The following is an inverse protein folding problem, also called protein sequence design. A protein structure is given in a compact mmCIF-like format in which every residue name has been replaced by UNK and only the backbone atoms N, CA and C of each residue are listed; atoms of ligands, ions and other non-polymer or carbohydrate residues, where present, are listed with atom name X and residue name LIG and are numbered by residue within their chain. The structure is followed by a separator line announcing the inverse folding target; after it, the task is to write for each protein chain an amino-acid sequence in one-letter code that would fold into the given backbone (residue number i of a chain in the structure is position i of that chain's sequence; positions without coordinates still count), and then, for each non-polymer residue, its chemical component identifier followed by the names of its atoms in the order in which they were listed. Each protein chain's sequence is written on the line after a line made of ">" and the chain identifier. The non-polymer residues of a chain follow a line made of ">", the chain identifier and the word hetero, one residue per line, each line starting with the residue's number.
data_IF_748187660422
#
_entry.id   IF_748187660422
#
_cell.length_a   1.000
_cell.length_b   1.000
_cell.length_c   1.000
_cell.angle_alpha   90.00
_cell.angle_beta   90.00
_cell.angle_gamma   90.00
#
_symmetry.space_group_name_H-M   'P 1'
#
loop_
_entity.id
_entity.type
_entity.pdbx_description
1 polymer ?
#
# COMPACT_ATOMS: atom_id res chain seq x y z
N UNK A 1 6.70 -20.45 -65.66
CA UNK A 1 8.17 -20.53 -64.35
C UNK A 1 8.14 -18.98 -63.47
N UNK A 2 7.46 -19.45 -62.43
CA UNK A 2 8.02 -20.28 -61.10
C UNK A 2 9.13 -19.76 -60.93
N UNK A 3 9.13 -19.45 -59.27
CA UNK A 3 10.24 -18.95 -58.39
C UNK A 3 10.70 -17.15 -58.09
N UNK A 4 10.21 -16.99 -56.52
CA UNK A 4 9.46 -17.23 -55.25
C UNK A 4 9.48 -16.04 -54.74
N UNK A 5 8.59 -15.36 -54.01
CA UNK A 5 7.35 -16.06 -53.57
C UNK A 5 8.00 -16.78 -51.84
N UNK A 6 9.05 -16.49 -51.38
CA UNK A 6 9.22 -15.99 -50.17
C UNK A 6 9.83 -15.30 -49.23
N UNK A 7 8.90 -13.86 -48.42
CA UNK A 7 9.65 -13.35 -47.51
C UNK A 7 8.25 -13.02 -46.50
N UNK A 8 6.86 -13.59 -46.21
CA UNK A 8 5.93 -13.17 -45.85
C UNK A 8 6.36 -14.52 -44.83
N UNK A 9 7.18 -14.48 -44.05
CA UNK A 9 7.31 -15.87 -43.02
C UNK A 9 8.50 -15.28 -41.87
N UNK A 10 8.32 -14.22 -41.15
CA UNK A 10 8.96 -14.28 -39.88
C UNK A 10 8.04 -13.27 -39.19
N UNK A 11 6.72 -13.45 -38.95
CA UNK A 11 6.05 -12.93 -37.70
C UNK A 11 6.65 -13.71 -36.57
N UNK A 12 7.93 -13.23 -35.68
CA UNK A 12 8.18 -13.08 -34.63
C UNK A 12 7.78 -11.86 -33.86
N UNK A 13 5.94 -12.84 -33.54
CA UNK A 13 5.55 -12.05 -32.03
C UNK A 13 6.73 -11.61 -31.08
N UNK A 14 7.34 -10.34 -31.16
CA UNK A 14 7.83 -10.19 -29.87
C UNK A 14 6.69 -9.25 -29.60
N UNK A 15 6.09 -9.75 -29.08
CA UNK A 15 5.50 -8.92 -27.49
C UNK A 15 6.29 -7.75 -27.08
N UNK A 16 5.89 -6.55 -27.79
CA UNK A 16 6.66 -5.43 -27.21
C UNK A 16 5.74 -5.52 -25.93
N UNK A 17 6.43 -5.77 -24.59
CA UNK A 17 6.75 -6.11 -23.55
C UNK A 17 6.33 -4.58 -23.24
N UNK A 18 5.43 -3.78 -23.31
CA UNK A 18 5.62 -2.68 -22.74
C UNK A 18 6.01 -2.45 -21.02
N UNK A 19 7.05 -2.20 -20.95
CA UNK A 19 7.88 -1.77 -20.02
C UNK A 19 7.04 -1.01 -18.88
N UNK A 20 6.35 -1.35 -18.05
CA UNK A 20 5.82 -0.68 -17.48
C UNK A 20 6.29 0.52 -16.67
N UNK A 21 6.60 1.17 -16.60
CA UNK A 21 6.99 2.70 -16.12
C UNK A 21 6.86 2.47 -14.28
N UNK A 22 7.57 2.47 -13.77
CA UNK A 22 7.89 2.83 -12.14
C UNK A 22 6.90 4.21 -11.85
N UNK A 23 6.16 3.84 -10.95
CA UNK A 23 5.52 5.30 -10.64
C UNK A 23 6.26 7.03 -10.52
N UNK A 24 6.13 7.58 -11.44
CA UNK A 24 7.04 9.17 -11.37
C UNK A 24 6.92 9.67 -9.79
N UNK A 25 5.74 9.45 -9.14
CA UNK A 25 6.09 10.01 -7.82
C UNK A 25 6.87 8.90 -6.69
N UNK A 26 7.20 7.71 -6.56
CA UNK A 26 7.48 6.69 -6.15
C UNK A 26 9.45 6.79 -6.81
N UNK A 27 9.79 7.32 -8.12
CA UNK A 27 10.37 7.51 -8.48
C UNK A 27 11.29 8.65 -7.89
N UNK A 28 10.38 10.00 -7.46
CA UNK A 28 11.43 10.91 -7.33
C UNK A 28 11.11 11.43 -5.58
N UNK A 29 10.98 9.82 -4.61
CA UNK A 29 11.49 9.86 -3.58
C UNK A 29 12.58 9.83 -3.48
N UNK A 30 13.12 10.88 -2.50
CA UNK A 30 14.51 10.81 -1.89
C UNK A 30 14.19 11.47 -0.29
N UNK A 31 13.43 11.44 0.04
CA UNK A 31 13.31 11.94 1.54
C UNK A 31 12.62 10.69 2.33
N UNK A 32 12.45 10.42 3.83
CA UNK A 32 11.71 10.01 4.57
C UNK A 32 10.70 10.22 4.72
N UNK A 33 10.18 11.36 4.67
CA UNK A 33 8.65 11.92 4.65
C UNK A 33 8.40 11.83 3.20
N UNK A 34 8.65 11.86 2.22
CA UNK A 34 8.53 11.44 1.25
C UNK A 34 7.99 9.65 0.32
N UNK A 35 8.65 8.81 1.16
CA UNK A 35 8.19 7.78 1.39
C UNK A 35 7.47 7.35 2.51
N UNK A 36 6.75 8.01 3.35
CA UNK A 36 6.10 7.90 4.17
C UNK A 36 4.86 8.58 3.55
N UNK A 37 4.58 9.60 2.50
CA UNK A 37 3.45 9.84 1.95
C UNK A 37 3.22 9.28 0.95
N UNK A 38 4.35 8.20 0.48
CA UNK A 38 3.95 7.36 -0.93
C UNK A 38 3.11 6.20 -0.14
N UNK A 39 3.37 5.65 1.05
CA UNK A 39 2.99 4.61 1.92
C UNK A 39 1.52 5.17 2.76
N UNK A 40 1.49 6.13 2.54
CA UNK A 40 0.25 6.82 3.03
C UNK A 40 -0.63 6.62 1.98
N UNK A 41 -0.48 6.75 0.48
CA UNK A 41 -1.50 7.22 -0.27
C UNK A 41 -1.45 5.50 -0.49
N UNK A 42 -0.67 4.18 -0.70
CA UNK A 42 -1.08 3.07 -0.70
C UNK A 42 -1.90 2.43 0.47
N UNK A 43 -1.99 2.93 1.40
CA UNK A 43 -2.40 2.53 2.92
C UNK A 43 -3.69 2.96 2.59
N UNK A 44 -4.31 4.09 1.40
CA UNK A 44 -5.72 4.38 1.45
C UNK A 44 -6.22 3.89 0.45
N UNK A 45 -5.57 3.15 -0.81
CA UNK A 45 -5.46 2.66 -1.74
C UNK A 45 -6.46 0.69 -1.06
N UNK A 46 -5.35 0.48 -0.25
CA UNK A 46 -5.13 -0.87 0.32
C UNK A 46 -7.21 -0.59 0.95
N UNK A 47 -6.92 0.53 2.43
CA UNK A 47 -8.39 0.74 2.64
C UNK A 47 -9.57 0.77 1.86
N UNK A 48 -9.67 1.69 0.97
CA UNK A 48 -10.19 1.44 -0.34
C UNK A 48 -10.73 0.08 -0.89
N UNK A 49 -9.77 -0.98 -1.44
CA UNK A 49 -10.10 -2.46 -1.94
C UNK A 49 -10.45 -2.99 -0.65
N UNK A 50 -9.75 -3.02 0.41
CA UNK A 50 -10.55 -3.74 1.96
C UNK A 50 -11.90 -3.52 1.50
N UNK A 51 -12.62 -2.46 2.21
CA UNK A 51 -13.95 -1.85 1.69
C UNK A 51 -14.88 -2.67 1.08
N UNK A 52 -14.15 -1.99 -0.22
CA UNK A 52 -15.06 -2.46 -1.27
C UNK A 52 -15.25 -4.21 -1.17
N UNK A 53 -13.98 -4.98 -0.52
CA UNK A 53 -14.13 -6.25 -0.42
C UNK A 53 -15.11 -6.82 0.29
N UNK A 54 -15.28 -5.92 1.14
CA UNK A 54 -16.52 -6.16 2.32
C UNK A 54 -17.77 -5.74 2.17
N UNK A 55 -18.05 -5.12 0.83
CA UNK A 55 -19.58 -4.59 0.50
C UNK A 55 -20.19 -5.86 -0.22
N UNK A 56 -19.22 -6.56 -1.11
CA UNK A 56 -19.83 -7.45 -2.16
C UNK A 56 -20.66 -8.50 -1.12
N UNK A 57 -20.39 -9.12 0.03
CA UNK A 57 -21.05 -10.42 0.98
C UNK A 57 -22.14 -9.67 1.39
N UNK A 58 -22.21 -8.34 1.53
CA UNK A 58 -23.16 -7.64 2.52
C UNK A 58 -24.39 -7.10 1.38
N UNK A 59 -24.04 -7.04 0.07
CA UNK A 59 -24.89 -6.88 -0.77
C UNK A 59 -26.11 -7.85 -1.27
N UNK A 60 -24.98 -9.52 -1.42
CA UNK A 60 -25.49 -10.55 -1.58
C UNK A 60 -26.62 -10.79 -0.24
N UNK A 61 -26.11 -11.01 1.08
CA UNK A 61 -26.56 -11.21 2.29
C UNK A 61 -28.03 -10.41 2.50
N UNK A 62 -28.16 -8.76 1.88
CA UNK A 62 -28.97 -8.43 1.71
C UNK A 62 -30.38 -8.82 0.26
N UNK A 63 -29.79 -8.97 -0.45
CA UNK A 63 -30.61 -9.51 -1.70
C UNK A 63 -31.37 -10.53 -1.17
N UNK A 64 -30.64 -11.92 -0.27
CA UNK A 64 -31.47 -13.05 0.32
C UNK A 64 -32.06 -12.63 1.24
N UNK A 65 -32.50 -11.38 2.01
CA UNK A 65 -33.05 -11.00 3.23
C UNK A 65 -34.14 -10.26 2.47
N UNK A 66 -34.05 -9.92 2.07
CA UNK A 66 -35.30 -8.80 0.65
C UNK A 66 -35.80 -9.94 0.06
N UNK A 67 -35.56 -11.12 -0.20
CA UNK A 67 -36.26 -12.42 -1.40
C UNK A 67 -36.86 -13.23 -0.61
N UNK A 68 -36.14 -13.14 0.83
CA UNK A 68 -37.27 -13.85 2.04
C UNK A 68 -38.07 -13.26 2.44
N UNK A 69 -38.13 -12.16 2.86
CA UNK A 69 -39.25 -11.15 3.34
C UNK A 69 -40.40 -11.03 2.18
N UNK A 70 -40.44 -10.94 1.35
CA UNK A 70 -40.95 -11.18 0.36
C UNK A 70 -42.01 -12.11 -0.06
N UNK A 71 -40.74 -13.35 0.42
CA UNK A 71 -41.87 -14.63 -0.27
C UNK A 71 -42.53 -14.78 1.74
N UNK A 72 -42.51 -14.23 2.34
CA UNK A 72 -43.27 -13.99 3.17
C UNK A 72 -44.58 -12.87 3.40
N UNK A 73 -44.34 -11.97 2.74
CA UNK A 73 -45.45 -11.12 2.17
C UNK A 73 -46.62 -11.72 1.35
N UNK A 74 -46.05 -12.33 0.24
CA UNK A 74 -47.02 -12.90 -1.00
C UNK A 74 -48.13 -14.23 -0.14
N UNK A 75 -49.40 -13.92 -0.57
CA UNK A 75 -50.56 -14.95 -0.22
C UNK A 75 -50.09 -15.85 -1.41
N UNK A 76 -49.61 -15.52 -2.26
CA UNK A 76 -49.98 -16.67 -3.24
C UNK A 76 -48.36 -17.61 -3.16
N UNK A 77 -48.98 -18.99 -2.81
CA UNK A 77 -48.10 -20.19 -2.19
C UNK A 77 -47.05 -20.66 -3.28
N UNK A 78 -47.25 -20.16 -4.35
CA UNK A 78 -46.07 -20.41 -5.55
C UNK A 78 -45.57 -19.36 -5.25
N UNK A 79 -45.81 -18.01 -5.47
CA UNK A 79 -44.65 -17.29 -5.47
C UNK A 79 -43.93 -16.95 -4.32
N UNK A 80 -44.27 -17.70 -3.47
CA UNK A 80 -43.79 -17.54 -2.36
C UNK A 80 -42.64 -19.34 -2.10
N UNK A 81 -42.86 -19.88 -2.45
CA UNK A 81 -42.07 -20.93 -2.53
C UNK A 81 -40.73 -20.45 -3.66
N UNK A 82 -41.09 -19.83 -4.70
CA UNK A 82 -40.45 -19.44 -5.63
C UNK A 82 -39.17 -17.92 -4.99
N UNK A 83 -40.04 -17.09 -4.42
CA UNK A 83 -39.13 -16.17 -3.95
C UNK A 83 -38.39 -16.91 -2.58
N UNK A 84 -38.75 -17.49 -1.89
CA UNK A 84 -37.84 -18.54 -0.85
C UNK A 84 -36.88 -19.47 -1.30
N UNK A 85 -36.73 -19.77 -2.58
CA UNK A 85 -35.80 -20.29 -3.15
C UNK A 85 -34.50 -19.69 -4.04
N UNK A 86 -35.30 -18.78 -4.16
CA UNK A 86 -34.13 -17.77 -4.87
C UNK A 86 -33.25 -17.29 -3.76
N UNK A 87 -34.18 -17.10 -2.62
CA UNK A 87 -33.98 -16.21 -1.21
C UNK A 87 -32.42 -17.77 -0.51
N UNK A 88 -32.95 -18.60 -0.75
CA UNK A 88 -31.67 -19.82 -0.53
C UNK A 88 -30.59 -19.92 -1.22
N UNK A 89 -30.66 -19.54 -2.51
CA UNK A 89 -29.37 -19.40 -3.53
C UNK A 89 -28.63 -18.68 -3.26
N UNK A 90 -29.16 -17.30 -2.81
CA UNK A 90 -28.67 -15.82 -2.36
C UNK A 90 -27.78 -15.99 -1.50
N UNK A 91 -28.61 -16.78 -0.43
CA UNK A 91 -27.76 -16.98 1.12
C UNK A 91 -26.83 -17.55 0.54
N UNK A 92 -26.37 -18.82 0.29
CA UNK A 92 -25.55 -19.72 -0.14
C UNK A 92 -24.66 -18.83 -1.34
N UNK A 93 -24.96 -18.27 -1.86
CA UNK A 93 -23.84 -16.94 -2.36
C UNK A 93 -23.24 -16.34 -1.91
N UNK A 94 -23.96 -15.72 -0.66
CA UNK A 94 -23.66 -14.54 0.42
C UNK A 94 -22.64 -15.39 0.93
N UNK A 95 -22.54 -17.07 1.69
CA UNK A 95 -22.22 -17.41 2.56
C UNK A 95 -20.44 -17.92 1.50
N UNK A 96 -20.70 -18.19 0.18
CA UNK A 96 -19.06 -18.41 -0.66
C UNK A 96 -18.46 -16.96 -0.67
N UNK A 97 -19.51 -16.27 -1.02
CA UNK A 97 -18.54 -14.94 -0.94
C UNK A 97 -18.29 -14.22 0.20
N UNK A 98 -18.98 -14.28 1.39
CA UNK A 98 -18.03 -13.94 2.39
C UNK A 98 -16.77 -14.88 3.11
N UNK A 99 -16.99 -15.97 2.45
CA UNK A 99 -15.56 -16.67 2.75
C UNK A 99 -14.30 -16.35 1.78
N UNK A 100 -14.53 -16.05 0.47
CA UNK A 100 -13.52 -15.45 -0.34
C UNK A 100 -13.37 -14.20 0.44
N UNK A 101 -13.78 -12.79 0.38
CA UNK A 101 -14.19 -11.64 1.41
C UNK A 101 -13.16 -11.97 2.76
N UNK A 102 -12.99 -12.87 3.14
CA UNK A 102 -12.15 -12.86 4.62
C UNK A 102 -11.13 -13.23 4.46
N UNK A 103 -11.10 -14.42 3.50
CA UNK A 103 -9.55 -14.63 3.18
C UNK A 103 -8.63 -13.56 2.39
N UNK A 104 -9.40 -12.82 1.33
CA UNK A 104 -8.73 -11.80 0.99
C UNK A 104 -8.64 -10.52 1.70
N UNK A 105 -9.66 -10.41 2.54
CA UNK A 105 -9.60 -9.42 3.83
C UNK A 105 -8.48 -9.64 4.76
N UNK A 106 -8.07 -10.58 5.26
CA UNK A 106 -6.96 -11.29 5.82
C UNK A 106 -5.59 -10.39 4.88
N UNK A 107 -5.61 -10.78 3.78
CA UNK A 107 -4.67 -10.37 3.03
C UNK A 107 -4.26 -8.81 3.06
N UNK A 108 -5.20 -8.45 2.48
CA UNK A 108 -5.39 -6.46 2.90
C UNK A 108 -4.87 -5.93 4.16
N UNK A 109 -5.69 -6.26 5.37
CA UNK A 109 -5.37 -6.43 6.89
C UNK A 109 -3.82 -6.21 6.74
N UNK A 110 -3.14 -7.25 6.83
CA UNK A 110 -1.69 -7.94 7.05
C UNK A 110 -1.10 -6.64 6.18
N UNK A 111 -1.39 -6.51 4.86
CA UNK A 111 -0.34 -5.71 4.32
C UNK A 111 -0.72 -4.20 5.07
N UNK A 112 -1.53 -3.81 5.84
CA UNK A 112 -1.96 -2.22 5.76
C UNK A 112 -1.25 -2.37 7.26
N UNK A 113 -1.10 -3.46 8.07
CA UNK A 113 -0.29 -3.32 8.85
C UNK A 113 1.35 -3.64 9.09
N UNK A 114 1.38 -4.03 7.87
CA UNK A 114 3.06 -3.90 7.74
C UNK A 114 3.68 -2.18 7.02
N UNK A 115 2.94 -1.73 6.45
CA UNK A 115 2.72 -0.36 6.27
C UNK A 115 2.41 0.25 7.36
N UNK A 116 2.09 0.12 8.18
CA UNK A 116 1.66 1.37 9.39
C UNK A 116 3.34 1.23 10.46
N UNK A 117 3.84 -0.05 10.34
CA UNK A 117 5.34 -0.18 11.03
C UNK A 117 5.99 0.34 9.77
N UNK A 118 6.32 0.37 8.70
CA UNK A 118 7.56 0.72 7.80
C UNK A 118 7.15 2.30 8.37
N UNK A 119 5.77 2.90 8.18
CA UNK A 119 5.64 4.39 8.20
C UNK A 119 6.24 4.99 9.53
N UNK A 120 5.84 4.06 10.51
CA UNK A 120 6.55 4.32 12.11
C UNK A 120 8.07 4.53 11.80
N UNK A 121 8.45 3.59 11.24
CA UNK A 121 10.23 3.45 10.30
C UNK A 121 10.81 4.75 9.98
N UNK A 122 10.13 5.06 9.01
CA UNK A 122 10.38 6.39 8.38
C UNK A 122 9.75 7.58 9.37
N UNK A 123 9.13 7.79 9.99
CA UNK A 123 8.80 8.60 10.59
C UNK A 123 9.75 9.06 12.05
N UNK A 124 10.43 7.86 12.64
CA UNK A 124 11.26 7.84 13.53
C UNK A 124 12.60 8.34 12.92
N UNK A 125 13.16 7.62 11.59
CA UNK A 125 14.21 7.89 10.57
C UNK A 125 14.17 9.65 10.53
N UNK A 126 12.56 10.37 9.92
CA UNK A 126 12.41 11.06 9.64
C UNK A 126 12.61 12.28 10.99
N UNK A 127 12.51 11.83 12.18
CA UNK A 127 12.57 12.71 13.69
C UNK A 127 14.04 12.72 14.08
N UNK A 128 15.07 11.95 13.36
CA UNK A 128 16.25 11.63 13.65
C UNK A 128 17.23 12.76 12.62
N UNK A 129 16.53 12.87 11.77
CA UNK A 129 16.95 13.84 10.19
C UNK A 129 16.75 15.32 10.34
N UNK A 130 15.43 15.79 11.50
CA UNK A 130 15.21 16.68 11.80
C UNK A 130 15.65 17.35 13.36
N UNK A 131 16.73 16.61 13.79
CA UNK A 131 17.45 16.68 14.90
C UNK A 131 18.91 17.77 14.31
N UNK A 132 18.81 18.89 14.78
CA UNK A 132 20.05 19.81 15.19
C UNK A 132 20.39 19.67 16.32
N UNK A 133 22.02 20.46 16.01
CA UNK A 133 22.64 20.61 16.92
C UNK A 133 22.75 22.10 17.75
N UNK A 134 22.89 22.64 18.94
CA UNK A 134 22.80 23.53 19.19
C UNK A 134 23.48 24.06 20.48
N UNK A 135 24.07 24.94 20.64
CA UNK A 135 25.17 25.63 21.52
C UNK A 135 23.76 26.29 22.74
N UNK A 136 23.85 25.76 23.88
CA UNK A 136 23.39 25.80 25.13
C UNK A 136 23.54 27.93 25.12
N UNK A 137 22.54 28.74 26.08
CA UNK A 137 22.95 30.06 25.80
C UNK A 137 23.52 30.56 26.74
N UNK A 138 23.95 29.51 28.16
CA UNK A 138 24.61 29.88 29.09
C UNK A 138 25.14 28.33 29.58
N UNK A 139 25.89 27.87 28.80
CA UNK A 139 26.39 26.69 28.67
C UNK A 139 28.10 26.31 28.84
N UNK A 140 28.18 27.18 28.91
CA UNK A 140 29.99 27.68 28.50
C UNK A 140 30.01 27.76 30.32
N UNK A 141 31.67 27.55 30.45
CA UNK A 141 32.25 27.44 31.61
C UNK A 141 33.84 27.28 31.30
N UNK A 142 35.05 27.72 31.72
CA UNK A 142 36.47 27.31 32.35
C UNK A 142 36.48 25.60 32.61
N UNK A 143 37.12 25.10 32.11
CA UNK A 143 37.38 23.10 32.64
C UNK A 143 37.74 23.50 33.72
N UNK A 144 39.30 24.31 34.16
CA UNK A 144 39.96 24.47 34.84
C UNK A 144 40.74 25.83 35.11
N UNK A 145 41.70 26.22 35.91
CA UNK A 145 42.75 27.16 35.93
C UNK A 145 43.57 27.17 34.75
N UNK A 146 43.62 26.37 34.37
CA UNK A 146 44.82 26.37 33.08
C UNK A 146 44.42 26.70 31.48
N UNK A 147 43.92 26.18 30.83
CA UNK A 147 43.69 26.11 29.14
C UNK A 147 42.88 25.37 28.10
N UNK A 148 41.76 25.81 29.14
CA UNK A 148 40.44 24.91 28.30
C UNK A 148 39.13 25.29 28.60
N UNK A 149 38.37 25.21 27.78
CA UNK A 149 36.55 26.06 28.32
C UNK A 149 35.71 24.47 27.29
N UNK A 150 34.95 24.23 28.29
CA UNK A 150 33.53 23.35 27.89
C UNK A 150 32.70 23.89 27.66
N UNK A 151 31.97 24.18 26.83
CA UNK A 151 30.54 24.42 26.34
C UNK A 151 29.50 23.14 25.61
N UNK A 152 27.82 23.40 26.53
CA UNK A 152 27.26 22.26 25.88
C UNK A 152 26.42 22.40 25.14
N UNK A 153 26.43 21.60 24.43
CA UNK A 153 26.05 21.04 22.92
C UNK A 153 24.61 20.02 23.51
N UNK A 154 23.48 20.83 22.68
CA UNK A 154 21.84 20.29 23.07
C UNK A 154 21.49 19.65 21.81
N UNK A 155 20.77 18.74 21.69
CA UNK A 155 19.83 18.67 20.66
C UNK A 155 18.88 19.86 20.65
N UNK A 156 18.16 20.22 19.52
CA UNK A 156 17.35 20.79 18.99
C UNK A 156 16.80 20.80 17.75
N UNK A 157 15.34 20.65 17.72
CA UNK A 157 14.63 20.64 16.05
C UNK A 157 13.66 21.70 16.45
N UNK A 158 13.49 21.69 15.04
CA UNK A 158 12.36 22.76 14.39
C UNK A 158 11.17 21.73 14.90
N UNK A 159 10.07 22.08 15.83
CA UNK A 159 8.23 21.67 15.77
C UNK A 159 8.10 21.93 14.44
N UNK A 160 6.75 21.10 14.31
CA UNK A 160 6.89 19.54 14.50
C UNK A 160 7.44 18.77 13.87
N UNK A 161 7.70 17.62 14.48
CA UNK A 161 8.97 16.51 14.59
C UNK A 161 8.09 15.45 13.50
N UNK A 162 8.82 14.48 12.87
CA UNK A 162 8.57 13.87 11.88
C UNK A 162 7.62 13.87 10.29
N UNK A 163 6.92 13.39 10.17
CA UNK A 163 6.26 13.78 8.51
C UNK A 163 5.32 14.85 8.61
N UNK A 164 4.23 14.93 9.84
CA UNK A 164 3.08 15.33 9.42
C UNK A 164 3.20 16.83 9.21
N UNK A 165 4.05 17.23 9.25
CA UNK A 165 4.43 18.97 8.35
C UNK A 165 4.46 18.81 7.04
N UNK A 166 4.94 17.98 6.63
CA UNK A 166 5.26 17.73 5.49
C UNK A 166 4.25 17.26 4.50
N UNK A 167 3.51 15.97 5.33
CA UNK A 167 1.86 15.82 4.28
C UNK A 167 1.51 17.23 4.23
N UNK A 168 1.26 18.08 4.68
CA UNK A 168 -0.04 18.60 5.15
C UNK A 168 0.49 20.26 4.07
N UNK A 169 1.83 20.67 4.13
CA UNK A 169 2.59 21.58 3.09
C UNK A 169 2.68 20.81 1.79
N UNK A 170 2.57 19.42 1.30
CA UNK A 170 2.83 18.86 -0.10
C UNK A 170 1.05 18.41 -0.68
N UNK A 171 0.18 18.45 0.37
CA UNK A 171 -0.61 18.00 0.25
C UNK A 171 -0.99 16.08 -0.07
N UNK A 172 0.38 15.94 0.46
CA UNK A 172 0.08 14.66 0.23
C UNK A 172 1.20 13.75 -1.40
N UNK A 173 1.16 15.00 -2.31
CA UNK A 173 2.27 14.73 -3.33
C UNK A 173 3.73 15.18 -3.27
N UNK A 174 4.60 14.84 -4.08
CA UNK A 174 5.85 14.10 -4.25
C UNK A 174 6.92 14.70 -5.10
N UNK A 175 7.42 15.91 -5.02
CA UNK A 175 7.89 16.57 -5.94
C UNK A 175 6.23 17.52 -7.26
N UNK A 176 5.52 17.51 -6.30
CA UNK A 176 3.88 17.86 -7.12
C UNK A 176 3.85 16.68 -8.12
N UNK A 177 4.13 15.33 -7.42
CA UNK A 177 3.58 14.82 -8.48
C UNK A 177 2.73 13.53 -7.59
N UNK A 178 1.46 13.25 -8.12
CA UNK A 178 0.53 11.79 -7.47
C UNK A 178 0.85 11.10 -7.05
N UNK A 179 1.03 10.32 -5.66
CA UNK A 179 1.30 8.68 -5.98
C UNK A 179 0.33 8.24 -6.88
N UNK A 180 0.70 7.03 -7.63
CA UNK A 180 -0.19 5.87 -8.43
C UNK A 180 0.20 4.55 -7.68
N UNK A 181 -0.03 4.28 -6.15
CA UNK A 181 0.29 2.94 -6.01
C UNK A 181 -0.17 1.47 -6.91
N UNK A 182 -1.00 1.93 -8.10
CA UNK A 182 -0.78 0.24 -9.43
C UNK A 182 -0.21 0.58 -9.68
N UNK A 183 1.00 1.58 -9.83
CA UNK A 183 2.30 1.34 -10.59
C UNK A 183 3.62 1.16 -10.21
N UNK A 184 3.16 1.09 -8.56
CA UNK A 184 4.61 1.38 -7.40
C UNK A 184 5.18 -0.46 -7.83
N UNK A 185 6.79 -0.36 -8.43
CA UNK A 185 7.48 -1.84 -8.50
C UNK A 185 8.67 -1.78 -7.35
N UNK A 186 9.06 -0.43 -6.64
CA UNK A 186 9.95 -0.70 -5.52
C UNK A 186 9.37 0.06 -4.17
N UNK A 187 9.45 -0.72 -3.25
CA UNK A 187 9.36 0.31 -1.86
C UNK A 187 10.30 0.75 -1.51
N UNK A 188 10.48 2.11 -1.27
CA UNK A 188 11.28 3.12 -0.10
C UNK A 188 11.19 2.76 0.95
N UNK A 189 11.96 2.13 1.88
CA UNK A 189 11.75 2.38 2.95
C UNK A 189 13.35 2.82 4.00
N UNK A 190 12.55 2.78 5.50
CA UNK A 190 14.42 2.65 6.22
C UNK A 190 15.45 2.27 5.98
N UNK A 191 16.55 2.30 5.92
CA UNK A 191 17.25 1.74 5.53
C UNK A 191 18.13 1.48 7.01
N UNK A 192 17.53 0.96 7.90
CA UNK A 192 18.30 0.29 9.64
C UNK A 192 19.64 0.24 9.75
N UNK A 193 20.24 0.47 8.74
CA UNK A 193 21.83 0.20 8.36
C UNK A 193 22.36 1.70 8.96
N UNK A 194 21.31 2.68 8.50
CA UNK A 194 22.00 3.75 8.25
C UNK A 194 21.11 5.08 8.89
N UNK A 195 20.29 4.55 9.73
CA UNK A 195 19.14 5.01 10.54
C UNK A 195 20.25 6.44 11.55
N UNK A 196 21.25 6.19 12.42
CA UNK A 196 21.85 7.18 12.66
C UNK A 196 22.71 7.91 11.52
N UNK A 197 22.91 7.65 10.48
CA UNK A 197 23.60 8.52 9.48
C UNK A 197 22.74 10.10 8.67
N UNK A 198 21.58 9.73 8.87
CA UNK A 198 20.28 10.72 8.66
C UNK A 198 20.35 11.67 9.39
N UNK A 199 21.17 11.81 10.42
CA UNK A 199 21.19 13.51 11.46
C UNK A 199 21.57 14.09 10.20
N UNK A 200 21.04 15.62 10.41
CA UNK A 200 21.88 16.55 9.12
C UNK A 200 23.38 16.86 9.86
N UNK A 201 24.15 17.73 8.78
CA UNK A 201 25.27 18.22 9.26
C UNK A 201 25.20 18.81 9.97
N UNK A 202 25.73 18.64 11.79
CA UNK A 202 26.57 20.12 12.17
C UNK A 202 27.74 20.48 12.40
N UNK A 203 27.65 21.54 11.66
CA UNK A 203 29.24 22.31 12.12
C UNK A 203 29.39 23.29 13.03
N UNK A 204 30.63 23.07 13.45
CA UNK A 204 30.80 24.09 15.05
C UNK A 204 32.12 25.17 14.22
N UNK A 205 31.52 26.07 14.19
CA UNK A 205 31.39 27.53 13.98
C UNK A 205 32.77 27.97 14.78
N UNK A 206 34.24 27.93 14.44
CA UNK A 206 34.70 28.81 15.76
C UNK A 206 35.13 30.35 15.30
N UNK A 207 34.97 31.53 15.54
CA UNK A 207 35.06 32.62 14.99
C UNK A 207 36.85 32.76 15.13
N UNK A 208 37.37 32.71 14.30
CA UNK A 208 38.87 33.59 14.76
C UNK A 208 38.84 34.61 15.04
N UNK A 209 40.26 35.17 15.56
CA UNK A 209 40.40 36.84 15.85
C UNK A 209 41.28 37.72 14.54
N UNK A 210 41.37 36.87 13.39
CA UNK A 210 42.16 37.07 12.33
C UNK A 210 41.56 36.71 11.19
N UNK A 211 42.07 36.71 9.62
CA UNK A 211 41.82 36.66 8.29
C UNK A 211 42.67 34.95 8.50
N UNK A 212 41.39 34.32 7.81
CA UNK A 212 41.89 32.97 7.16
C UNK A 212 42.27 32.07 5.72
N UNK A 213 42.95 31.93 5.45
CA UNK A 213 43.98 32.03 3.63
C UNK A 213 43.62 30.57 3.25
N UNK A 214 43.18 30.29 3.07
CA UNK A 214 42.70 28.94 2.56
C UNK A 214 41.05 28.72 1.74
N UNK A 215 41.12 28.11 0.73
CA UNK A 215 39.67 27.38 -0.14
C UNK A 215 38.68 27.42 0.94
N UNK A 216 37.62 27.90 1.41
CA UNK A 216 36.69 28.02 2.33
C UNK A 216 35.65 26.92 2.03
N UNK A 217 36.00 26.01 0.72
CA UNK A 217 35.42 24.87 0.01
C UNK A 217 35.78 23.19 0.06
N UNK A 218 37.14 23.65 0.65
CA UNK A 218 37.77 22.22 1.13
C UNK A 218 37.57 21.81 2.24
N UNK A 219 37.48 20.60 2.68
CA UNK A 219 37.72 19.87 3.70
C UNK A 219 39.03 19.52 4.47
N UNK A 220 39.68 19.86 5.50
CA UNK A 220 40.52 19.50 5.39
C UNK A 220 40.38 18.81 7.30
N UNK A 221 41.55 18.45 8.08
CA UNK A 221 41.95 18.04 8.81
C UNK A 221 42.11 19.19 10.20
N UNK A 222 41.33 19.77 10.87
CA UNK A 222 41.32 20.99 11.96
C UNK A 222 42.55 21.34 12.00
N UNK A 223 43.99 20.91 12.19
CA UNK A 223 44.87 20.90 12.33
C UNK A 223 45.42 21.90 11.08
N UNK A 224 45.18 21.56 10.42
CA UNK A 224 45.50 22.22 8.81
C UNK A 224 44.28 23.28 8.43
N UNK A 225 43.19 23.12 8.79
CA UNK A 225 41.89 24.10 8.74
C UNK A 225 41.98 25.60 9.66
N UNK A 226 42.82 25.31 10.57
CA UNK A 226 43.11 25.95 11.49
C UNK A 226 44.49 27.08 11.82
N UNK A 227 45.46 26.19 11.30
CA UNK A 227 46.57 26.63 10.96
C UNK A 227 46.54 27.73 9.89
N UNK A 228 46.06 27.79 9.23
CA UNK A 228 45.63 28.58 8.04
C UNK A 228 45.06 29.89 8.31
N UNK A 229 44.37 29.95 9.58
CA UNK A 229 43.75 31.09 10.20
C UNK A 229 44.84 31.76 11.22
N UNK A 230 45.14 33.25 11.03
CA UNK A 230 46.01 33.70 12.03
C UNK A 230 45.29 34.02 13.57
N UNK A 231 45.87 32.99 14.24
CA UNK A 231 45.38 32.11 15.96
C UNK A 231 46.01 34.25 16.86
N UNK A 232 45.53 35.18 16.56
CA UNK A 232 45.59 36.08 17.42
C UNK A 232 45.79 35.86 18.62
N UNK A 233 45.11 36.69 19.76
CA UNK A 233 44.51 36.22 21.19
C UNK A 233 43.22 36.36 21.14
N UNK A 234 42.80 34.85 21.61
CA UNK A 234 41.64 34.15 21.51
C UNK A 234 40.85 35.08 22.38
N UNK A 235 40.35 36.16 22.26
CA UNK A 235 39.21 36.77 23.58
C UNK A 235 37.88 36.99 23.04
N UNK A 236 37.34 35.70 21.73
CA UNK A 236 36.28 36.39 21.72
C UNK A 236 36.03 34.67 20.53
N UNK A 237 36.10 33.62 21.32
CA UNK A 237 35.33 32.30 20.37
C UNK A 237 34.18 31.89 20.27
N UNK A 238 33.08 33.17 19.71
CA UNK A 238 31.76 32.56 20.02
C UNK A 238 32.09 31.51 19.60
N UNK A 239 31.52 29.99 19.66
CA UNK A 239 31.37 28.93 19.17
C UNK A 239 29.42 28.72 18.70
N UNK A 240 29.76 28.70 17.12
CA UNK A 240 28.20 28.72 17.21
C UNK A 240 28.13 27.07 16.51
N UNK A 241 26.60 26.41 16.71
CA UNK A 241 26.78 25.54 15.65
C UNK A 241 25.85 25.55 14.18
N UNK A 242 25.73 25.83 13.11
CA UNK A 242 25.84 25.91 12.12
C UNK A 242 24.95 24.74 11.61
N UNK A 243 24.04 24.99 10.36
CA UNK A 243 23.27 23.61 9.86
C UNK A 243 23.38 24.13 7.96
N UNK A 244 24.08 24.95 8.08
CA UNK A 244 24.24 26.26 6.53
C UNK A 244 25.69 26.55 6.59
N UNK A 245 25.82 26.62 5.05
CA UNK A 245 26.79 27.22 4.50
C UNK A 245 27.83 26.40 4.07
N UNK A 246 27.92 24.88 4.86
CA UNK A 246 28.92 23.55 4.24
C UNK A 246 28.74 22.79 3.47
N UNK A 247 30.10 22.57 2.93
CA UNK A 247 29.35 21.72 1.39
C UNK A 247 29.22 20.37 2.37
N UNK A 248 28.30 19.59 0.98
CA UNK A 248 27.51 18.57 1.24
C UNK A 248 28.75 17.28 1.71
N UNK A 249 28.63 16.74 2.52
CA UNK A 249 29.08 15.67 2.82
C UNK A 249 28.70 14.62 2.15
N UNK A 250 28.95 13.82 1.55
CA UNK A 250 28.37 12.46 0.92
C UNK A 250 27.58 11.61 1.83
N UNK A 251 26.54 12.38 2.24
CA UNK A 251 25.19 11.48 2.99
C UNK A 251 24.94 10.34 2.31
N UNK A 252 25.15 9.12 2.87
CA UNK A 252 24.04 7.89 2.63
C UNK A 252 22.36 8.14 2.80
N UNK A 253 21.71 8.22 2.02
CA UNK A 253 20.32 8.40 2.04
C UNK A 253 19.76 7.36 3.18
N UNK A 254 19.06 7.64 4.43
CA UNK A 254 18.48 6.78 5.31
C UNK A 254 17.63 5.42 5.01
N UNK A 255 17.89 5.83 3.00
CA UNK A 255 16.50 4.70 2.49
C UNK A 255 17.31 3.28 1.95
N UNK A 256 16.19 2.81 1.76
CA UNK A 256 16.53 1.51 0.76
C UNK A 256 15.52 1.42 -0.25
N UNK A 257 15.62 0.44 -1.13
CA UNK A 257 14.57 0.40 -2.19
C UNK A 257 14.27 -1.24 -2.35
N UNK A 258 12.97 -1.78 -1.83
CA UNK A 258 12.87 -3.39 -2.05
C UNK A 258 12.34 -3.70 -3.37
N UNK A 259 12.57 -4.65 -4.15
CA UNK A 259 11.70 -4.62 -5.57
C UNK A 259 10.64 -5.01 -5.08
N UNK A 260 9.09 -5.43 -5.37
CA UNK A 260 7.67 -5.79 -5.12
C UNK A 260 7.83 -6.96 -5.68
N UNK A 261 8.10 -6.82 -7.27
CA UNK A 261 7.32 -7.88 -8.40
C UNK A 261 9.40 -8.80 -8.65
N UNK A 262 8.83 -9.83 -9.25
CA UNK A 262 9.97 -10.74 -9.70
C UNK A 262 10.30 -9.83 -10.53
N UNK A 263 9.76 -9.35 -11.70
CA UNK A 263 10.57 -8.20 -13.04
C UNK A 263 10.72 -7.17 -11.92
N UNK A 264 11.88 -6.04 -12.33
CA UNK A 264 12.01 -4.99 -11.78
C UNK A 264 11.15 -3.87 -12.31
N UNK A 265 10.35 -3.96 -13.88
CA UNK A 265 10.11 -3.41 -14.86
C UNK A 265 8.77 -3.84 -15.37
N UNK A 266 8.10 -4.37 -14.11
CA UNK A 266 6.33 -4.54 -14.41
C UNK A 266 5.99 -4.96 -13.06
N UNK A 267 4.34 -4.92 -12.88
CA UNK A 267 3.54 -5.44 -12.30
C UNK A 267 3.60 -6.63 -12.58
N UNK A 268 3.41 -7.60 -11.44
CA UNK A 268 3.19 -8.88 -11.89
C UNK A 268 3.45 -10.33 -10.48
N UNK A 269 3.97 -11.08 -11.00
CA UNK A 269 4.17 -12.28 -9.54
C UNK A 269 5.38 -11.30 -8.74
N UNK A 270 4.94 -11.74 -7.16
CA UNK A 270 5.76 -11.21 -5.74
C UNK A 270 7.08 -12.01 -6.29
N UNK A 271 7.92 -10.90 -5.72
CA UNK A 271 9.28 -11.01 -5.98
C UNK A 271 10.11 -12.78 -4.58
N UNK A 272 10.34 -13.69 -5.63
CA UNK A 272 10.41 -14.91 -4.87
C UNK A 272 11.33 -14.57 -3.85
N UNK A 273 12.50 -13.86 -3.79
CA UNK A 273 13.28 -13.53 -3.15
C UNK A 273 12.62 -13.22 -1.83
N UNK A 274 11.46 -12.58 -1.70
CA UNK A 274 10.66 -12.64 -0.64
C UNK A 274 9.53 -13.93 0.28
N UNK A 275 9.84 -14.70 -0.61
CA UNK A 275 9.05 -15.71 -0.07
C UNK A 275 8.66 -16.88 1.22
N UNK A 276 9.92 -16.75 1.93
CA UNK A 276 10.42 -17.32 2.88
C UNK A 276 10.71 -16.06 4.08
N UNK A 277 10.52 -15.37 3.43
CA UNK A 277 10.99 -14.13 4.82
C UNK A 277 9.34 -13.97 5.85
N UNK A 278 10.04 -13.95 6.60
CA UNK A 278 9.59 -14.30 8.03
C UNK A 278 9.59 -12.45 8.80
N UNK A 279 8.47 -12.48 9.55
CA UNK A 279 8.07 -10.97 10.07
C UNK A 279 9.20 -10.99 10.92
N UNK A 280 9.84 -11.53 12.10
CA UNK A 280 10.58 -11.33 12.47
C UNK A 280 12.49 -11.21 12.57
N UNK A 281 12.09 -12.43 11.25
CA UNK A 281 13.91 -12.24 10.57
C UNK A 281 13.97 -11.38 9.98
N UNK A 282 13.33 -11.06 8.75
CA UNK A 282 12.96 -10.79 7.76
C UNK A 282 12.05 -9.41 7.53
N UNK A 283 12.02 -8.49 8.37
CA UNK A 283 10.79 -7.68 8.54
C UNK A 283 10.36 -6.57 7.22
N UNK A 284 11.66 -6.47 6.55
CA UNK A 284 11.58 -5.35 5.50
C UNK A 284 10.91 -6.38 3.72
N UNK A 285 11.71 -7.70 4.13
CA UNK A 285 10.95 -8.49 3.45
C UNK A 285 9.74 -9.16 3.27
N UNK A 286 9.20 -9.48 4.57
CA UNK A 286 7.84 -9.84 4.98
C UNK A 286 6.96 -8.65 4.68
N UNK A 287 7.14 -7.32 4.77
CA UNK A 287 6.48 -6.27 4.64
C UNK A 287 6.11 -6.41 3.29
N UNK A 288 7.26 -6.43 2.37
CA UNK A 288 7.51 -6.18 0.98
C UNK A 288 6.18 -7.41 0.02
N UNK A 289 6.92 -8.68 0.74
CA UNK A 289 5.84 -9.93 0.41
C UNK A 289 4.05 -9.52 0.30
N UNK A 290 3.98 -9.13 2.10
CA UNK A 290 2.34 -8.96 2.06
C UNK A 290 1.42 -8.10 1.57
N UNK A 291 2.72 -6.85 1.15
CA UNK A 291 1.74 -5.62 0.10
C UNK A 291 1.87 -6.15 -1.48
N UNK A 292 3.01 -6.86 -1.66
CA UNK A 292 2.99 -7.24 -3.47
C UNK A 292 2.01 -8.20 -2.99
N UNK A 293 1.12 -9.07 -2.29
CA UNK A 293 -0.25 -9.97 -2.23
C UNK A 293 -1.12 -9.14 -2.07
N UNK A 294 -1.09 -8.23 -1.31
CA UNK A 294 -2.55 -7.00 -1.08
C UNK A 294 -2.73 -6.82 -2.79
N UNK A 295 -1.68 -6.07 -3.50
CA UNK A 295 -1.72 -5.38 -4.40
C UNK A 295 -1.99 -5.87 -5.97
N UNK A 296 -1.61 -7.36 -5.75
CA UNK A 296 -2.15 -8.54 -6.70
C UNK A 296 -3.95 -9.05 -6.22
N UNK A 297 -4.11 -8.69 -5.07
CA UNK A 297 -5.43 -8.95 -4.90
C UNK A 297 -6.63 -7.66 -5.20
N UNK A 298 -7.26 -8.50 -6.07
CA UNK A 298 -8.51 -7.76 -6.42
C UNK A 298 -9.54 -7.96 -5.37
N UNK A 299 -10.45 -6.80 -5.25
CA UNK A 299 -11.41 -7.47 -4.45
C UNK A 299 -12.62 -8.14 -4.72
N UNK A 300 -13.19 -8.84 -3.88
CA UNK A 300 -14.28 -9.85 -3.71
C UNK A 300 -15.04 -9.45 -5.07
N UNK A 301 -15.47 -9.65 -6.38
CA UNK A 301 -16.72 -9.39 -7.00
C UNK A 301 -17.91 -9.72 -6.28
N UNK A 302 -19.28 -9.05 -6.55
CA UNK A 302 -19.83 -9.45 -6.10
C UNK A 302 -20.89 -10.12 -6.95
N UNK A 303 -20.84 -11.66 -6.72
CA UNK A 303 -21.81 -12.20 -7.30
C UNK A 303 -23.08 -12.40 -7.16
N UNK A 304 -24.02 -11.22 -8.16
CA UNK A 304 -25.65 -10.99 -7.49
C UNK A 304 -26.22 -11.90 -8.36
N UNK A 305 -27.14 -12.26 -7.85
CA UNK A 305 -28.14 -13.21 -7.91
C UNK A 305 -28.53 -13.10 -9.28
N UNK A 306 -28.39 -13.29 -10.21
CA UNK A 306 -29.04 -12.77 -11.74
C UNK A 306 -30.86 -13.12 -11.35
N UNK A 307 -31.57 -11.86 -11.49
CA UNK A 307 -33.06 -12.43 -11.14
C UNK A 307 -34.01 -12.78 -12.72
N UNK A 308 -33.55 -14.29 -13.35
CA UNK A 308 -34.12 -14.28 -14.16
C UNK A 308 -34.65 -15.76 -14.64
N UNK A 309 -35.16 -15.82 -15.00
CA UNK A 309 -36.01 -17.30 -15.35
C UNK A 309 -35.06 -18.44 -16.04
N UNK A 310 -34.10 -17.65 -17.02
CA UNK A 310 -33.11 -18.51 -17.67
C UNK A 310 -31.39 -18.76 -16.49
N UNK A 311 -31.06 -17.86 -15.76
CA UNK A 311 -30.41 -17.83 -15.25
C UNK A 311 -30.71 -18.75 -13.63
N UNK A 312 -32.02 -18.37 -13.11
CA UNK A 312 -32.51 -19.09 -12.34
C UNK A 312 -32.88 -20.71 -12.19
N UNK A 313 -33.21 -21.40 -13.48
CA UNK A 313 -33.68 -22.13 -13.86
C UNK A 313 -32.82 -23.21 -13.91
N UNK A 314 -31.16 -22.49 -14.70
CA UNK A 314 -29.90 -23.21 -14.39
C UNK A 314 -29.15 -23.45 -13.49
N UNK A 315 -29.32 -22.99 -12.19
CA UNK A 315 -29.34 -23.16 -11.18
C UNK A 315 -29.41 -24.45 -9.98
N UNK A 316 -28.88 -25.54 -9.73
CA UNK A 316 -29.23 -27.07 -9.39
C UNK A 316 -29.85 -26.33 -8.14
N UNK A 317 -29.33 -25.31 -7.12
CA UNK A 317 -29.79 -25.09 -5.84
C UNK A 317 -31.69 -24.84 -6.06
N UNK A 318 -32.02 -23.52 -7.26
CA UNK A 318 -33.04 -23.14 -7.13
C UNK A 318 -33.77 -24.50 -7.52
N UNK A 319 -33.60 -25.13 -8.53
CA UNK A 319 -34.54 -26.47 -8.80
C UNK A 319 -34.55 -27.18 -7.92
N UNK A 320 -33.80 -27.28 -6.79
CA UNK A 320 -33.77 -28.38 -5.60
C UNK A 320 -34.81 -27.56 -4.96
N UNK A 321 -34.12 -26.70 -4.42
CA UNK A 321 -35.38 -25.71 -3.58
C UNK A 321 -36.82 -25.37 -3.56
N UNK A 322 -36.71 -24.74 -5.07
CA UNK A 322 -38.29 -25.23 -5.49
C UNK A 322 -39.21 -26.51 -5.59
N UNK A 323 -38.36 -27.15 -6.22
CA UNK A 323 -38.82 -28.72 -6.10
C UNK A 323 -39.59 -29.15 -4.30
N UNK A 324 -38.64 -28.68 -3.68
CA UNK A 324 -39.19 -28.97 -2.16
C UNK A 324 -40.30 -28.72 -1.74
N UNK A 325 -40.46 -27.43 -2.39
CA UNK A 325 -41.77 -26.85 -1.90
C UNK A 325 -43.14 -26.74 -2.81
N UNK A 326 -42.67 -26.53 -3.91
CA UNK A 326 -43.66 -26.83 -4.84
C UNK A 326 -44.64 -28.09 -4.75
N UNK A 327 -46.21 -27.86 -4.54
CA UNK A 327 -46.83 -29.11 -4.09
C UNK A 327 -47.09 -30.09 -5.23
N UNK A 328 -46.49 -30.10 -6.46
CA UNK A 328 -46.93 -31.28 -7.40
C UNK A 328 -45.68 -31.66 -7.48
N UNK A 329 -44.37 -31.41 -6.94
CA UNK A 329 -42.62 -32.36 -6.48
C UNK A 329 -42.76 -32.54 -4.97
N UNK A 330 -43.50 -31.43 -4.16
CA UNK A 330 -42.63 -31.65 -2.60
C UNK A 330 -43.03 -33.23 -2.37
N UNK A 331 -42.07 -34.09 -1.50
CA UNK A 331 -42.63 -34.92 -0.61
C UNK A 331 -41.58 -36.11 -1.85
N UNK A 332 -41.12 -36.27 -2.48
CA UNK A 332 -40.64 -36.86 -3.56
C UNK A 332 -38.85 -37.11 -3.39
N UNK A 333 -38.84 -38.06 -3.30
CA UNK A 333 -37.13 -38.44 -2.56
C UNK A 333 -35.91 -38.43 -3.62
N UNK A 334 -36.78 -38.49 -5.12
CA UNK A 334 -35.72 -38.36 -6.12
C UNK A 334 -36.85 -37.76 -7.65
N UNK A 335 -36.55 -36.85 -8.33
CA UNK A 335 -36.89 -36.21 -9.49
C UNK A 335 -36.59 -37.21 -10.53
N UNK A 336 -37.38 -37.74 -11.46
CA UNK A 336 -37.02 -38.18 -12.69
C UNK A 336 -36.68 -37.00 -13.71
N UNK A 337 -36.17 -37.90 -14.81
CA UNK A 337 -35.37 -36.91 -15.61
C UNK A 337 -36.34 -35.91 -16.46
N UNK A 338 -37.56 -36.43 -16.49
CA UNK A 338 -38.60 -35.68 -16.75
C UNK A 338 -39.42 -34.78 -16.13
N UNK A 339 -39.28 -35.14 -15.05
CA UNK A 339 -39.98 -34.56 -13.55
C UNK A 339 -38.60 -33.11 -13.62
N UNK A 340 -37.62 -33.39 -13.40
CA UNK A 340 -36.86 -32.31 -13.65
C UNK A 340 -36.46 -31.68 -14.96
N UNK A 341 -36.53 -32.11 -15.49
CA UNK A 341 -37.12 -31.35 -17.18
C UNK A 341 -38.34 -29.83 -17.43
N UNK A 342 -39.68 -30.64 -16.54
CA UNK A 342 -40.15 -30.10 -16.68
C UNK A 342 -40.40 -29.16 -15.42
N UNK A 343 -39.89 -29.53 -14.21
CA UNK A 343 -39.60 -28.43 -13.39
C UNK A 343 -38.69 -26.96 -13.75
N UNK A 344 -37.38 -27.47 -14.38
CA UNK A 344 -37.03 -26.37 -15.71
C UNK A 344 -37.57 -25.71 -16.22
N UNK A 345 -38.20 -26.33 -17.00
CA UNK A 345 -39.29 -25.62 -17.78
C UNK A 345 -39.96 -24.22 -17.13
N UNK A 346 -40.80 -24.94 -16.15
CA UNK A 346 -41.72 -24.26 -15.39
C UNK A 346 -41.18 -23.18 -14.66
N UNK A 347 -39.98 -23.08 -13.95
CA UNK A 347 -39.06 -22.27 -13.32
C UNK A 347 -38.62 -21.42 -14.19
N UNK A 348 -38.31 -21.43 -15.49
CA UNK A 348 -37.84 -20.44 -16.85
C UNK A 348 -38.38 -19.42 -17.03
N UNK A 349 -40.23 -20.11 -17.08
CA UNK A 349 -41.33 -19.56 -17.38
C UNK A 349 -42.14 -18.47 -16.42
N UNK A 350 -41.89 -19.23 -15.12
CA UNK A 350 -42.56 -18.68 -13.65
C UNK A 350 -41.48 -17.52 -13.55
N UNK A 351 -40.25 -17.48 -13.26
CA UNK A 351 -39.75 -16.07 -12.88
C UNK A 351 -39.37 -15.15 -13.92
N UNK A 352 -39.62 -16.02 -15.52
CA UNK A 352 -39.94 -14.64 -16.34
C UNK A 352 -39.05 -14.09 -17.27
N UNK A 353 -38.68 -12.99 -17.97
CA UNK A 353 -37.40 -12.33 -18.39
C UNK A 353 -36.42 -12.06 -17.43
N UNK A 354 -37.00 -11.00 -16.56
CA UNK A 354 -36.25 -10.37 -15.71
C UNK A 354 -37.03 -9.77 -14.58
N UNK A 355 -36.54 -9.53 -13.44
CA UNK A 355 -36.67 -8.90 -12.30
C UNK A 355 -38.21 -8.66 -12.05
N UNK A 356 -38.47 -7.73 -12.97
CA UNK A 356 -40.02 -6.70 -13.27
C UNK A 356 -40.80 -7.84 -13.72
N UNK A 357 -40.75 -8.58 -14.40
CA UNK A 357 -41.71 -10.25 -14.76
C UNK A 357 -42.08 -10.71 -13.70
N UNK A 358 -41.45 -10.79 -12.53
CA UNK A 358 -41.57 -11.90 -11.83
C UNK A 358 -42.52 -10.94 -10.40
N UNK A 359 -42.46 -9.71 -10.34
CA UNK A 359 -43.21 -9.16 -9.49
C UNK A 359 -44.71 -9.17 -9.17
#
# INVERSE_FOLDING_TARGET
>A
MIIYLFLAWMMGFFAVHTQEAEDPAAEAINTPCEADIYLAALEATLKQRLTSNAAAAKELSGQARTLKVAAVATADATKSCLLAAAAVVAAEKAKATQGQADQRGTTFKTALDQITKLRTELAAVATISQLKLAMKTNGHRRKDTSQATHSIIQADATTPLGCGAQHKLTEGKINSLEPNPTKLLSLHIADATKTADGTADNVLELAMSGSCNQDPQAYDTWSNAAAACQQNTITNLAPKITSSGHKATGRTEPLKKLQIYKNPDSVGDCNPAHTTAEEDKNPAEYATKAICQALRTSPTEAKQLTLNGEALAAEPLIVQAAGSCLPQYRGKAKLSEEEQTTLTKFLKNAYGKDSDAFN
#
